data_IF_635287756677
#
_entry.id   IF_635287756677
#
_cell.length_a   1.000
_cell.length_b   1.000
_cell.length_c   1.000
_cell.angle_alpha   90.00
_cell.angle_beta   90.00
_cell.angle_gamma   90.00
#
_symmetry.space_group_name_H-M   'P 1'
#
loop_
_entity.id
_entity.type
_entity.pdbx_description
1 polymer ?
#
# COMPACT_ATOMS: atom_id res chain seq x y z
N UNK A 1 -39.00 -22.42 26.79
CA UNK A 1 -37.27 -22.19 26.34
C UNK A 1 -37.02 -21.65 27.41
N UNK A 2 -35.67 -21.94 27.85
CA UNK A 2 -34.82 -21.22 28.30
C UNK A 2 -34.50 -19.41 27.78
N UNK A 3 -34.88 -18.80 28.79
CA UNK A 3 -34.89 -17.48 28.64
C UNK A 3 -33.23 -16.94 27.38
N UNK A 4 -33.02 -17.08 26.50
CA UNK A 4 -31.75 -16.85 26.34
C UNK A 4 -31.64 -15.43 25.96
N UNK A 5 -31.62 -14.46 27.16
CA UNK A 5 -30.95 -13.45 27.32
C UNK A 5 -29.50 -13.17 27.55
N UNK A 6 -28.94 -11.91 26.60
CA UNK A 6 -27.61 -11.88 26.93
C UNK A 6 -27.59 -11.60 28.19
N UNK A 7 -25.86 -11.70 28.75
CA UNK A 7 -25.43 -11.28 29.83
C UNK A 7 -25.13 -9.61 29.38
N UNK A 8 -25.41 -8.67 30.60
CA UNK A 8 -24.86 -7.58 30.34
C UNK A 8 -23.56 -7.05 29.07
N UNK A 9 -22.26 -7.95 30.00
CA UNK A 9 -21.60 -8.27 29.75
C UNK A 9 -21.51 -8.10 27.84
N UNK A 10 -22.06 -9.16 27.31
CA UNK A 10 -21.90 -9.01 25.87
C UNK A 10 -22.83 -8.08 25.24
N UNK A 11 -23.82 -7.86 26.02
CA UNK A 11 -24.43 -6.29 25.18
C UNK A 11 -23.75 -5.16 25.22
N UNK A 12 -22.64 -4.72 26.52
CA UNK A 12 -21.94 -3.86 26.30
C UNK A 12 -20.47 -3.90 25.06
N UNK A 13 -20.49 -5.20 25.35
CA UNK A 13 -19.60 -5.56 24.19
C UNK A 13 -20.06 -5.09 22.98
N UNK A 14 -21.15 -5.67 22.72
CA UNK A 14 -21.44 -5.62 21.28
C UNK A 14 -21.62 -3.98 20.88
N UNK A 15 -22.29 -2.74 22.16
CA UNK A 15 -22.26 -1.18 21.60
C UNK A 15 -20.84 -1.03 21.67
N UNK A 16 -19.76 -1.76 22.33
CA UNK A 16 -18.59 -0.82 22.05
C UNK A 16 -18.03 -0.98 20.74
N UNK A 17 -18.23 -2.65 19.74
CA UNK A 17 -17.86 -2.56 19.41
C UNK A 17 -18.21 -1.94 17.69
N UNK A 18 -19.64 -1.63 18.28
CA UNK A 18 -20.81 -1.10 17.21
C UNK A 18 -19.93 0.62 17.19
N UNK A 19 -20.23 1.27 18.32
CA UNK A 19 -19.74 2.74 17.93
C UNK A 19 -17.98 2.69 17.81
N UNK A 20 -17.11 1.60 18.27
CA UNK A 20 -15.88 1.57 18.01
C UNK A 20 -16.02 1.70 16.44
N UNK A 21 -16.61 0.90 15.88
CA UNK A 21 -16.60 1.42 14.39
C UNK A 21 -17.18 2.67 13.71
N UNK A 22 -18.10 2.98 14.08
CA UNK A 22 -18.64 4.18 13.48
C UNK A 22 -17.86 5.50 14.11
N UNK A 23 -17.35 5.10 15.10
CA UNK A 23 -15.90 6.27 15.56
C UNK A 23 -14.98 6.10 14.60
N UNK A 24 -14.30 5.21 14.26
CA UNK A 24 -13.21 4.71 13.81
C UNK A 24 -13.62 5.41 12.38
N UNK A 25 -14.88 5.11 11.77
CA UNK A 25 -15.00 5.39 10.15
C UNK A 25 -15.17 7.06 9.91
N UNK A 26 -15.63 7.47 10.93
CA UNK A 26 -15.74 9.16 11.17
C UNK A 26 -14.45 9.47 10.96
N UNK A 27 -13.65 8.98 12.05
CA UNK A 27 -12.13 9.01 12.36
C UNK A 27 -10.98 9.27 10.92
N UNK A 28 -11.77 8.13 10.57
CA UNK A 28 -10.79 7.73 9.12
C UNK A 28 -10.81 8.62 7.87
N UNK A 29 -12.38 8.99 7.74
CA UNK A 29 -12.97 9.88 6.58
C UNK A 29 -11.95 11.36 6.90
N UNK A 30 -11.61 12.00 8.22
CA UNK A 30 -11.25 13.08 8.43
C UNK A 30 -9.58 12.72 8.29
N UNK A 31 -8.65 12.02 8.82
CA UNK A 31 -7.62 11.67 8.61
C UNK A 31 -6.88 10.14 8.22
N UNK A 32 -6.58 10.50 6.57
CA UNK A 32 -5.90 9.28 5.82
C UNK A 32 -4.25 9.05 6.53
N UNK A 33 -4.46 8.34 7.63
CA UNK A 33 -3.55 7.59 8.41
C UNK A 33 -3.49 5.95 8.49
N UNK A 34 -2.42 5.25 7.81
CA UNK A 34 -2.79 4.11 7.73
C UNK A 34 -3.09 3.52 8.89
N UNK A 35 -2.74 4.08 10.20
CA UNK A 35 -3.08 3.41 11.80
C UNK A 35 -4.54 3.25 11.76
N UNK A 36 -5.04 4.38 11.43
CA UNK A 36 -6.54 4.41 11.58
C UNK A 36 -7.62 3.45 10.74
N UNK A 37 -6.85 3.93 9.71
CA UNK A 37 -7.43 2.39 8.47
C UNK A 37 -7.49 1.17 8.78
N UNK A 38 -6.41 0.52 9.32
CA UNK A 38 -6.25 -1.06 9.79
C UNK A 38 -7.10 -0.59 11.16
N UNK A 39 -6.90 -0.12 12.31
CA UNK A 39 -7.68 -0.25 13.48
C UNK A 39 -9.19 -0.01 12.50
N UNK A 40 -10.02 0.87 11.80
CA UNK A 40 -11.37 1.08 11.35
C UNK A 40 -11.69 -0.53 10.58
N UNK A 41 -10.84 -1.36 9.98
CA UNK A 41 -11.22 -2.52 9.67
C UNK A 41 -11.33 -3.57 10.31
N UNK A 42 -10.82 -3.45 11.03
CA UNK A 42 -10.66 -4.43 12.36
C UNK A 42 -11.86 -4.17 13.23
N UNK A 43 -12.20 -2.86 13.51
CA UNK A 43 -13.72 -2.78 14.37
C UNK A 43 -14.98 -2.60 13.84
N UNK A 44 -14.55 -2.59 12.03
CA UNK A 44 -15.88 -2.48 11.09
C UNK A 44 -16.25 -4.27 11.34
N UNK A 45 -14.77 -4.94 11.07
CA UNK A 45 -15.22 -6.33 11.03
C UNK A 45 -15.58 -6.60 12.45
N UNK A 46 -15.22 -6.54 13.68
CA UNK A 46 -15.70 -6.83 14.56
C UNK A 46 -16.93 -6.36 14.80
N UNK A 47 -17.70 -5.43 14.38
CA UNK A 47 -19.17 -4.55 14.81
C UNK A 47 -20.09 -4.94 13.96
N UNK A 48 -20.08 -5.66 12.69
CA UNK A 48 -20.35 -6.38 11.86
C UNK A 48 -20.83 -7.85 11.89
N UNK A 49 -19.65 -8.44 12.71
CA UNK A 49 -20.01 -9.78 12.99
C UNK A 49 -21.21 -10.02 14.24
N UNK A 50 -20.22 -9.25 15.28
CA UNK A 50 -21.08 -9.39 16.59
C UNK A 50 -22.24 -8.62 16.60
N UNK A 51 -22.74 -7.81 15.77
CA UNK A 51 -23.84 -6.65 15.67
C UNK A 51 -25.01 -8.07 15.10
N UNK A 52 -24.36 -8.55 14.19
CA UNK A 52 -25.31 -9.16 13.46
C UNK A 52 -25.43 -10.72 14.52
N UNK A 53 -24.22 -11.00 15.33
CA UNK A 53 -24.76 -11.93 16.16
C UNK A 53 -25.69 -12.19 16.61
N UNK A 54 -25.58 -10.70 17.72
CA UNK A 54 -26.79 -10.29 18.35
C UNK A 54 -28.55 -10.38 18.08
N UNK A 55 -28.41 -9.87 16.86
CA UNK A 55 -29.69 -9.63 15.73
C UNK A 55 -30.43 -11.34 15.82
N UNK A 56 -29.27 -12.09 15.52
CA UNK A 56 -29.63 -13.38 15.22
C UNK A 56 -30.31 -14.10 16.90
N UNK A 57 -29.74 -14.08 18.12
CA UNK A 57 -29.15 -14.34 19.19
C UNK A 57 -30.43 -13.42 19.71
N UNK A 58 -30.76 -12.67 19.13
CA UNK A 58 -31.85 -12.21 20.36
C UNK A 58 -33.73 -12.00 19.74
N UNK A 59 -33.43 -12.89 18.18
CA UNK A 59 -34.20 -12.96 17.15
C UNK A 59 -34.42 -14.54 18.09
N UNK A 60 -34.12 -15.41 18.67
CA UNK A 60 -34.15 -17.14 18.88
C UNK A 60 -33.63 -17.97 17.55
N UNK A 61 -33.37 -17.12 16.12
CA UNK A 61 -32.75 -17.92 15.26
C UNK A 61 -31.85 -19.53 14.92
N UNK A 62 -31.37 -19.35 16.27
CA UNK A 62 -30.13 -20.36 16.54
C UNK A 62 -29.62 -20.57 18.20
N UNK A 63 -30.19 -21.75 18.45
CA UNK A 63 -29.83 -22.44 19.56
C UNK A 63 -28.31 -22.86 19.75
N UNK A 64 -27.49 -21.81 19.85
CA UNK A 64 -25.99 -21.54 19.75
C UNK A 64 -25.84 -20.65 20.68
N UNK A 65 -24.46 -21.33 21.62
CA UNK A 65 -23.72 -19.84 22.12
C UNK A 65 -23.87 -18.40 21.70
N UNK A 66 -23.97 -17.88 22.00
CA UNK A 66 -23.54 -15.73 21.25
C UNK A 66 -22.12 -15.68 21.09
N UNK A 67 -20.75 -16.00 21.91
CA UNK A 67 -20.13 -16.27 20.88
C UNK A 67 -20.06 -17.28 20.11
N UNK A 68 -20.15 -18.21 19.59
CA UNK A 68 -20.30 -19.08 18.66
C UNK A 68 -20.68 -18.23 17.10
N UNK A 69 -22.50 -17.82 17.76
CA UNK A 69 -22.51 -17.47 16.62
C UNK A 69 -21.75 -15.82 15.68
N UNK A 70 -21.15 -14.90 16.90
CA UNK A 70 -19.95 -14.34 16.50
C UNK A 70 -19.18 -14.62 15.62
N UNK A 71 -18.50 -15.44 16.03
CA UNK A 71 -17.15 -16.57 15.85
C UNK A 71 -17.87 -16.96 13.94
N UNK A 72 -19.01 -17.39 13.95
CA UNK A 72 -19.25 -18.09 12.55
C UNK A 72 -19.44 -16.85 11.57
N UNK A 73 -20.08 -15.52 12.23
CA UNK A 73 -20.39 -14.42 11.35
C UNK A 73 -18.71 -13.90 10.89
N UNK A 74 -17.88 -13.68 11.90
CA UNK A 74 -15.93 -13.17 11.79
C UNK A 74 -15.82 -14.09 11.18
N UNK A 75 -15.45 -15.32 10.57
CA UNK A 75 -15.11 -16.27 9.51
C UNK A 75 -15.86 -16.11 8.76
N UNK A 76 -17.24 -16.27 8.29
CA UNK A 76 -17.89 -15.63 7.28
C UNK A 76 -17.43 -14.56 6.40
N UNK A 77 -17.26 -13.84 7.22
CA UNK A 77 -16.96 -12.14 6.76
C UNK A 77 -15.04 -12.14 6.40
N UNK A 78 -14.13 -13.11 6.85
CA UNK A 78 -13.19 -13.51 6.70
C UNK A 78 -13.26 -13.98 4.88
N UNK A 79 -14.10 -15.01 4.69
CA UNK A 79 -14.70 -15.51 4.02
C UNK A 79 -15.02 -15.02 2.24
N UNK A 80 -15.95 -13.87 2.97
CA UNK A 80 -16.32 -12.75 1.72
C UNK A 80 -15.09 -12.23 1.24
N UNK A 81 -14.61 -11.05 2.64
CA UNK A 81 -13.25 -10.19 2.35
C UNK A 81 -12.15 -11.08 1.18
N UNK A 82 -11.45 -12.41 1.28
CA UNK A 82 -11.02 -13.10 1.15
C UNK A 82 -11.38 -13.85 -0.55
N UNK A 83 -12.86 -13.98 -0.62
CA UNK A 83 -13.15 -13.99 -1.96
C UNK A 83 -13.36 -12.27 -2.89
N UNK A 84 -13.17 -11.60 -2.33
CA UNK A 84 -13.76 -10.14 -2.89
C UNK A 84 -12.46 -9.66 -3.48
N UNK A 85 -11.19 -9.49 -2.16
CA UNK A 85 -10.23 -9.60 -2.65
C UNK A 85 -9.20 -10.41 -4.05
N UNK A 86 -9.88 -12.06 -4.16
CA UNK A 86 -9.25 -12.77 -5.06
C UNK A 86 -9.88 -12.23 -6.36
N UNK A 87 -11.38 -11.55 -6.14
CA UNK A 87 -11.85 -11.25 -7.72
C UNK A 87 -11.13 -10.05 -8.13
N UNK A 88 -10.92 -9.15 -6.93
CA UNK A 88 -10.30 -7.67 -7.48
C UNK A 88 -9.09 -7.84 -7.94
N UNK A 89 -8.43 -8.99 -7.03
CA UNK A 89 -6.81 -9.10 -7.97
C UNK A 89 -6.70 -9.68 -9.34
N UNK A 90 -7.82 -10.94 -9.63
CA UNK A 90 -8.41 -11.27 -11.05
C UNK A 90 -8.80 -10.20 -12.04
N UNK A 91 -9.57 -9.09 -11.30
CA UNK A 91 -9.74 -8.64 -12.31
C UNK A 91 -8.85 -7.74 -12.58
N UNK A 92 -7.93 -7.29 -11.97
CA UNK A 92 -6.69 -6.60 -12.14
C UNK A 92 -5.69 -7.08 -12.81
N UNK A 93 -5.54 -8.02 -13.38
CA UNK A 93 -5.03 -8.79 -13.67
C UNK A 93 -4.98 -9.32 -15.16
N UNK A 94 -6.57 -9.10 -15.46
CA UNK A 94 -7.10 -9.05 -17.12
C UNK A 94 -7.69 -7.47 -17.01
N UNK A 95 -7.38 -6.65 -16.77
CA UNK A 95 -7.87 -5.35 -17.05
C UNK A 95 -6.16 -4.87 -17.67
N UNK A 96 -6.69 -3.72 -18.61
CA UNK A 96 -5.09 -3.01 -19.30
C UNK A 96 -4.81 -1.61 -18.20
N UNK A 97 -4.35 -2.11 -17.25
CA UNK A 97 -3.85 -1.22 -16.30
C UNK A 97 -2.35 -1.48 -16.24
N UNK A 98 -1.40 -0.62 -16.36
CA UNK A 98 -0.11 -1.32 -16.34
C UNK A 98 0.38 -1.40 -14.82
N UNK A 99 1.18 -2.90 -14.80
CA UNK A 99 1.56 -3.32 -13.82
C UNK A 99 2.83 -2.60 -13.30
N UNK A 100 3.69 -2.38 -14.27
CA UNK A 100 4.64 -1.82 -14.35
C UNK A 100 4.55 -0.66 -15.11
N UNK A 101 4.16 0.47 -14.45
CA UNK A 101 4.00 2.21 -15.13
C UNK A 101 5.23 2.88 -15.71
N UNK A 102 4.31 3.43 -16.91
CA UNK A 102 6.02 4.07 -17.85
C UNK A 102 5.69 5.43 -17.50
N UNK A 103 7.58 6.19 -16.91
CA UNK A 103 7.33 7.51 -16.53
C UNK A 103 7.71 8.18 -17.81
N UNK A 104 6.74 9.56 -17.54
CA UNK A 104 6.84 10.52 -18.58
C UNK A 104 7.47 11.66 -18.13
N UNK A 105 7.83 12.89 -18.30
CA UNK A 105 7.75 14.04 -18.02
C UNK A 105 6.60 14.96 -17.49
N UNK A 106 6.25 15.62 -16.88
CA UNK A 106 5.32 15.77 -16.59
C UNK A 106 5.65 17.80 -16.81
N UNK A 107 5.01 18.22 -17.90
CA UNK A 107 4.61 19.47 -18.42
C UNK A 107 3.74 20.29 -18.12
N UNK A 108 2.62 19.20 -17.23
CA UNK A 108 1.16 20.23 -17.21
C UNK A 108 1.25 21.11 -16.21
N UNK A 109 2.34 21.66 -15.31
CA UNK A 109 2.51 22.87 -14.49
C UNK A 109 2.04 22.54 -12.96
N UNK A 110 0.98 21.79 -13.07
CA UNK A 110 0.72 20.86 -11.54
C UNK A 110 1.28 19.78 -10.70
N UNK A 111 2.71 20.43 -10.63
CA UNK A 111 3.37 19.76 -9.88
C UNK A 111 3.38 19.02 -8.50
N UNK A 112 3.19 20.05 -7.62
CA UNK A 112 3.33 20.00 -6.00
C UNK A 112 1.51 20.59 -5.86
N UNK A 113 1.18 19.77 -4.63
CA UNK A 113 -0.18 20.31 -4.26
C UNK A 113 0.12 21.09 -2.82
N UNK A 114 -0.71 22.05 -2.77
CA UNK A 114 -0.64 23.02 -2.08
C UNK A 114 -1.05 22.83 -0.39
N UNK A 115 -0.60 21.72 -0.21
CA UNK A 115 -1.00 21.17 1.31
C UNK A 115 0.11 21.64 2.39
N UNK A 116 -0.14 21.77 3.55
CA UNK A 116 0.69 22.52 4.55
C UNK A 116 1.71 21.06 4.67
N UNK A 117 1.43 19.92 5.06
CA UNK A 117 2.77 18.88 5.19
C UNK A 117 3.36 18.80 4.04
N UNK A 118 2.67 19.00 2.48
CA UNK A 118 3.75 19.48 1.67
C UNK A 118 4.53 20.52 1.63
N UNK A 119 4.04 21.00 1.54
CA UNK A 119 4.88 22.57 1.78
C UNK A 119 6.31 22.38 3.21
N UNK A 120 5.71 21.86 4.45
CA UNK A 120 6.88 21.67 5.52
C UNK A 120 7.76 20.10 5.43
N UNK A 121 7.53 19.41 4.14
CA UNK A 121 8.24 18.03 3.54
C UNK A 121 9.19 19.14 2.16
N UNK A 122 8.60 20.16 1.05
CA UNK A 122 9.31 20.93 0.42
C UNK A 122 10.64 21.36 1.24
N UNK A 123 9.97 22.26 2.58
CA UNK A 123 11.37 22.57 2.99
C UNK A 123 12.14 22.77 4.20
N UNK A 124 11.71 20.88 4.43
CA UNK A 124 12.92 20.18 5.01
C UNK A 124 13.38 19.68 3.49
N UNK A 125 13.43 19.01 2.34
CA UNK A 125 13.93 18.75 1.41
C UNK A 125 15.33 19.91 1.31
N UNK A 126 15.10 21.29 0.89
CA UNK A 126 15.69 22.13 1.00
C UNK A 126 16.64 22.09 2.08
N UNK A 127 16.37 22.37 3.28
CA UNK A 127 17.34 22.46 4.43
C UNK A 127 18.31 21.29 4.62
N UNK A 128 17.80 19.89 4.06
CA UNK A 128 18.81 18.88 3.82
C UNK A 128 19.80 18.89 2.23
N UNK A 129 19.26 19.88 1.64
CA UNK A 129 20.22 20.26 0.46
C UNK A 129 20.32 19.26 -0.60
N UNK A 130 18.53 18.99 -0.80
CA UNK A 130 17.88 17.91 -1.61
C UNK A 130 17.48 18.81 -2.79
N UNK A 131 18.09 18.72 -4.22
CA UNK A 131 17.52 19.69 -5.52
C UNK A 131 16.79 18.90 -6.05
N UNK A 132 15.63 19.38 -6.75
CA UNK A 132 14.41 19.29 -7.35
C UNK A 132 15.19 18.44 -8.75
N UNK A 133 14.90 17.46 -9.06
CA UNK A 133 15.79 17.01 -10.38
C UNK A 133 14.79 17.21 -11.57
N UNK A 134 13.55 16.19 -11.76
CA UNK A 134 12.03 16.13 -12.29
C UNK A 134 10.49 16.17 -11.84
N UNK A 135 10.00 16.78 -12.22
CA UNK A 135 8.23 15.84 -12.21
C UNK A 135 8.26 14.78 -12.99
N UNK A 136 7.11 13.82 -12.72
CA UNK A 136 7.00 12.69 -13.22
C UNK A 136 5.26 12.60 -13.56
N UNK A 137 5.45 11.99 -14.69
CA UNK A 137 3.72 11.37 -14.49
C UNK A 137 3.95 9.78 -14.87
N UNK A 138 3.34 8.83 -13.88
CA UNK A 138 2.90 7.27 -13.84
C UNK A 138 1.99 6.97 -14.96
N UNK A 139 2.11 6.79 -15.91
CA UNK A 139 0.99 5.82 -16.75
C UNK A 139 0.99 4.83 -16.27
N UNK A 140 -0.22 4.83 -15.43
CA UNK A 140 -1.36 3.52 -15.36
C UNK A 140 -1.87 2.68 -16.20
N UNK A 141 -2.06 3.51 -17.31
CA UNK A 141 -2.84 3.09 -18.63
C UNK A 141 -4.42 3.51 -18.25
N UNK A 142 -5.26 3.21 -19.37
CA UNK A 142 -6.54 4.22 -19.40
C UNK A 142 -6.42 5.64 -19.27
N UNK A 143 -5.62 6.48 -19.53
CA UNK A 143 -5.61 7.31 -18.91
C UNK A 143 -5.48 8.01 -18.04
N UNK A 144 -4.73 7.44 -16.31
CA UNK A 144 -4.84 7.54 -15.64
C UNK A 144 -3.40 7.88 -15.50
N UNK A 145 -2.93 9.17 -14.43
CA UNK A 145 -1.86 9.24 -14.37
C UNK A 145 -1.32 9.47 -12.71
N UNK A 146 -0.28 8.67 -12.47
CA UNK A 146 0.05 9.10 -10.86
C UNK A 146 1.34 10.13 -11.23
N UNK A 147 0.66 11.54 -10.29
CA UNK A 147 2.36 11.96 -10.15
C UNK A 147 3.37 11.83 -9.28
N UNK A 148 4.41 12.54 -10.00
CA UNK A 148 5.42 11.77 -8.95
C UNK A 148 6.71 12.75 -8.83
N UNK A 149 7.24 13.12 -7.92
CA UNK A 149 8.61 13.95 -7.59
C UNK A 149 9.75 13.55 -7.22
N UNK A 150 10.54 13.87 -8.06
CA UNK A 150 12.43 13.62 -7.92
C UNK A 150 13.24 14.26 -7.13
N UNK A 151 13.56 13.91 -6.36
CA UNK A 151 15.04 15.10 -6.10
C UNK A 151 15.94 14.32 -5.82
N UNK A 152 16.87 15.08 -5.70
CA UNK A 152 18.39 14.80 -5.93
C UNK A 152 19.34 15.37 -5.13
N UNK A 153 20.26 14.52 -4.01
CA UNK A 153 20.63 14.91 -2.74
C UNK A 153 22.35 15.69 -3.47
N UNK A 154 22.80 17.00 -3.21
CA UNK A 154 23.87 17.69 -3.79
C UNK A 154 25.15 16.78 -3.93
N UNK A 155 25.44 15.49 -3.35
CA UNK A 155 26.34 14.95 -3.25
C UNK A 155 25.86 13.44 -4.56
N UNK A 156 24.41 13.62 -5.32
CA UNK A 156 24.25 12.79 -6.03
C UNK A 156 23.97 11.31 -6.15
N UNK A 157 23.93 11.05 -4.42
CA UNK A 157 24.06 9.75 -4.14
C UNK A 157 23.01 8.79 -3.61
N UNK A 158 21.63 10.28 -3.41
CA UNK A 158 20.51 9.49 -2.53
C UNK A 158 19.76 10.61 -3.51
N UNK A 159 18.88 9.65 -4.26
CA UNK A 159 17.59 9.72 -4.80
C UNK A 159 16.39 9.72 -3.91
N UNK A 160 15.54 10.66 -3.73
CA UNK A 160 14.56 11.01 -3.27
C UNK A 160 12.85 11.34 -3.90
N UNK A 161 12.15 10.09 -4.04
CA UNK A 161 10.82 10.26 -4.51
C UNK A 161 9.75 10.45 -3.91
N UNK A 162 9.29 11.44 -4.19
CA UNK A 162 7.64 11.75 -3.62
C UNK A 162 6.48 10.96 -4.82
N UNK A 163 5.60 10.11 -4.41
CA UNK A 163 4.48 9.80 -5.10
C UNK A 163 3.03 10.31 -4.77
N UNK A 164 1.96 10.81 -5.29
CA UNK A 164 1.13 11.50 -5.18
C UNK A 164 -0.38 10.96 -5.63
N UNK A 165 -0.88 10.11 -4.47
CA UNK A 165 -2.11 9.12 -4.90
C UNK A 165 -3.26 9.61 -4.51
N UNK A 166 -4.15 9.98 -5.45
CA UNK A 166 -5.32 10.16 -5.78
C UNK A 166 -6.20 9.13 -4.30
N UNK A 167 -7.03 9.74 -3.56
CA UNK A 167 -7.69 9.36 -2.53
C UNK A 167 -9.54 9.55 -2.92
N UNK A 168 -10.37 8.99 -2.37
CA UNK A 168 -11.78 8.97 -3.27
C UNK A 168 -11.84 9.61 -2.31
N UNK A 169 -11.87 10.70 -1.61
CA UNK A 169 -12.65 11.73 -0.95
C UNK A 169 -11.84 13.14 -1.26
N UNK A 170 -10.86 13.28 -2.06
CA UNK A 170 -10.72 14.42 -3.07
C UNK A 170 -9.22 14.85 -2.56
N UNK A 171 -8.86 14.20 -1.76
CA UNK A 171 -7.69 14.34 -0.88
C UNK A 171 -6.55 13.51 -2.01
N UNK A 172 -5.08 14.43 -1.38
CA UNK A 172 -4.00 13.47 -2.25
C UNK A 172 -3.11 12.81 -1.02
N UNK A 173 -3.32 11.24 -1.09
CA UNK A 173 -2.36 10.70 -0.71
C UNK A 173 -0.97 10.94 -0.71
N UNK A 174 0.37 10.81 0.06
CA UNK A 174 1.81 10.72 -0.30
C UNK A 174 2.88 9.74 0.44
N UNK A 175 3.41 9.26 -0.55
CA UNK A 175 4.15 8.20 -0.15
C UNK A 175 5.89 9.00 -0.40
N UNK A 176 6.63 8.10 0.23
CA UNK A 176 8.19 8.50 -0.06
C UNK A 176 8.84 7.32 -0.38
N UNK A 177 9.79 7.09 -1.24
CA UNK A 177 10.92 6.57 -1.48
C UNK A 177 12.27 7.07 -1.58
N UNK A 178 13.36 6.67 -0.57
CA UNK A 178 14.84 6.80 -0.76
C UNK A 178 15.22 5.67 -1.34
N UNK A 179 16.26 6.14 -2.39
CA UNK A 179 16.84 4.97 -2.92
C UNK A 179 18.48 5.57 -3.25
N UNK A 180 19.24 4.67 -3.30
CA UNK A 180 20.85 5.01 -3.41
C UNK A 180 21.26 3.45 -4.37
N UNK A 181 22.38 3.51 -4.98
CA UNK A 181 23.38 2.80 -5.41
C UNK A 181 24.61 2.32 -4.62
N UNK A 182 25.21 1.07 -4.63
CA UNK A 182 26.74 1.41 -3.93
C UNK A 182 27.16 1.03 -5.44
N UNK A 183 28.92 1.18 -4.89
CA UNK A 183 29.79 0.22 -5.95
C UNK A 183 29.98 -1.13 -6.46
N UNK A 184 29.21 -1.59 -5.56
CA UNK A 184 28.81 -2.95 -6.09
C UNK A 184 28.13 -3.34 -6.99
N UNK A 185 27.15 -2.46 -6.79
CA UNK A 185 25.58 -2.82 -8.07
C UNK A 185 24.81 -2.92 -7.32
N UNK A 186 24.56 -3.04 -5.92
CA UNK A 186 23.54 -3.37 -5.38
C UNK A 186 22.80 -2.25 -5.12
N UNK A 187 21.14 -2.04 -5.19
CA UNK A 187 20.60 -0.90 -4.71
C UNK A 187 19.64 -1.09 -3.50
N UNK A 188 19.71 0.20 -2.59
CA UNK A 188 18.94 0.11 -1.54
C UNK A 188 17.91 1.23 -1.39
N UNK A 189 16.56 0.48 -1.07
CA UNK A 189 15.46 1.13 -1.42
C UNK A 189 14.72 1.26 0.09
N UNK A 190 14.93 2.16 0.07
CA UNK A 190 13.74 2.66 1.47
C UNK A 190 12.03 3.69 1.34
N UNK A 191 11.03 2.68 1.78
CA UNK A 191 9.93 3.09 0.87
C UNK A 191 8.70 3.37 2.44
N UNK A 192 7.80 3.77 2.21
CA UNK A 192 6.91 3.72 3.10
C UNK A 192 5.30 3.42 1.89
N UNK A 193 5.60 2.98 0.85
CA UNK A 193 4.31 2.31 0.01
C UNK A 193 3.41 1.51 0.60
N UNK A 194 2.34 2.23 0.78
CA UNK A 194 0.95 0.97 1.05
C UNK A 194 0.32 0.44 0.04
N UNK A 195 1.18 0.85 -1.40
CA UNK A 195 0.04 -0.22 -2.52
C UNK A 195 0.90 -1.26 -2.15
N UNK A 196 -0.03 -2.53 -2.72
CA UNK A 196 0.41 -3.94 -2.65
C UNK A 196 1.33 -4.23 -3.75
N UNK A 197 3.06 -4.64 -3.46
CA UNK A 197 3.45 -5.67 -4.45
C UNK A 197 3.56 -6.93 -3.97
N UNK A 198 3.65 -7.77 -4.92
CA UNK A 198 3.56 -9.14 -4.42
C UNK A 198 4.52 -9.42 -5.66
N UNK A 199 5.46 -8.88 -6.14
CA UNK A 199 6.15 -9.31 -7.05
C UNK A 199 7.68 -9.63 -6.68
N UNK A 200 8.45 -9.83 -7.17
CA UNK A 200 9.75 -9.92 -7.19
C UNK A 200 10.74 -9.27 -7.36
N UNK A 201 11.42 -8.94 -6.59
CA UNK A 201 13.25 -7.74 -6.74
C UNK A 201 13.90 -8.24 -7.56
N UNK A 202 14.63 -7.72 -8.10
CA UNK A 202 16.08 -8.04 -8.38
C UNK A 202 16.96 -8.86 -7.17
N UNK A 203 18.10 -9.28 -7.50
CA UNK A 203 18.77 -9.77 -6.01
C UNK A 203 19.30 -9.18 -5.76
N UNK A 204 19.80 -8.14 -6.49
CA UNK A 204 20.88 -7.10 -6.04
C UNK A 204 20.05 -5.86 -5.26
N UNK A 205 19.04 -5.71 -5.37
CA UNK A 205 17.94 -4.98 -4.62
C UNK A 205 17.80 -5.22 -3.06
N UNK A 206 18.04 -4.27 -2.42
CA UNK A 206 17.94 -4.59 -0.98
C UNK A 206 16.71 -3.53 -0.70
N UNK A 207 15.04 -4.20 -0.38
CA UNK A 207 14.06 -3.51 -0.13
C UNK A 207 13.45 -3.14 1.24
N UNK A 208 13.71 -2.34 1.87
CA UNK A 208 12.78 -1.82 2.94
C UNK A 208 11.66 -1.36 2.89
N UNK A 209 10.29 -1.88 2.74
CA UNK A 209 9.34 -1.29 3.15
C UNK A 209 8.37 -0.50 4.60
N UNK A 210 8.27 0.52 4.89
CA UNK A 210 7.70 0.89 6.34
C UNK A 210 6.35 1.54 6.02
N UNK A 211 5.42 1.06 5.61
CA UNK A 211 4.01 1.51 5.94
C UNK A 211 3.66 2.72 6.43
N UNK A 212 3.69 2.11 7.44
CA UNK A 212 3.64 2.85 9.27
C UNK A 212 4.29 4.25 9.44
N UNK A 213 5.62 4.29 8.62
CA UNK A 213 6.41 5.42 8.62
C UNK A 213 5.98 7.03 7.91
N UNK A 214 4.97 7.02 8.35
CA UNK A 214 4.67 8.82 7.44
C UNK A 214 5.38 10.09 7.74
N UNK A 215 6.70 10.03 8.43
CA UNK A 215 7.27 11.02 8.49
C UNK A 215 8.52 10.90 7.72
N UNK A 216 8.50 11.88 6.82
CA UNK A 216 10.32 11.87 5.74
C UNK A 216 11.50 11.56 6.37
N UNK A 217 10.93 12.48 7.98
CA UNK A 217 12.57 12.48 8.88
C UNK A 217 13.07 10.97 8.97
N UNK A 218 11.82 10.57 9.46
CA UNK A 218 12.06 9.32 10.00
C UNK A 218 12.37 8.23 9.43
N UNK A 219 12.02 8.16 7.86
CA UNK A 219 12.36 7.34 6.67
C UNK A 219 13.39 7.14 6.88
N UNK A 220 13.92 9.20 6.24
CA UNK A 220 15.19 9.49 5.96
C UNK A 220 15.98 8.78 6.90
N UNK A 221 15.94 8.88 7.99
CA UNK A 221 16.94 8.59 9.31
C UNK A 221 17.43 6.62 9.35
N UNK A 222 16.21 5.89 8.78
CA UNK A 222 16.42 4.57 8.51
C UNK A 222 17.26 4.04 7.21
N UNK A 223 16.85 4.62 6.17
CA UNK A 223 17.63 4.94 4.63
C UNK A 223 19.65 5.08 5.68
N UNK A 224 19.35 6.44 5.85
CA UNK A 224 21.12 6.65 6.48
C UNK A 224 21.49 5.97 7.05
N UNK A 225 20.79 5.17 8.03
CA UNK A 225 21.81 3.68 8.80
C UNK A 225 21.95 2.94 8.08
N UNK A 226 21.09 2.65 6.93
CA UNK A 226 21.39 1.47 6.19
C UNK A 226 22.62 1.54 5.13
N UNK A 227 23.22 2.91 4.81
CA UNK A 227 24.01 2.97 4.31
C UNK A 227 25.51 3.81 4.87
N UNK A 228 25.44 3.88 6.27
CA UNK A 228 26.33 4.42 7.59
C UNK A 228 28.37 3.08 6.68
N UNK A 229 27.81 2.01 6.01
CA UNK A 229 29.02 1.27 5.65
C UNK A 229 29.32 0.70 4.24
N UNK A 230 28.40 1.53 3.65
CA UNK A 230 28.48 1.29 2.38
C UNK A 230 29.30 2.22 1.54
N UNK A 231 30.03 1.64 0.70
CA UNK A 231 30.64 2.95 -0.85
C UNK A 231 29.22 3.21 -1.67
N UNK A 232 28.95 4.12 -1.86
CA UNK A 232 27.98 4.73 -2.28
C UNK A 232 28.53 5.12 -3.93
N UNK A 233 27.69 4.82 -4.88
CA UNK A 233 27.98 5.49 -6.34
C UNK A 233 27.00 6.93 -6.60
N UNK A 234 27.49 7.65 -7.47
CA UNK A 234 27.17 8.68 -7.74
C UNK A 234 26.27 7.98 -9.05
N UNK A 235 24.58 9.01 -8.64
CA UNK A 235 23.63 8.56 -10.13
C UNK A 235 24.46 9.71 -11.18
N UNK A 236 24.72 9.08 -12.63
CA UNK A 236 24.76 9.50 -13.49
C UNK A 236 23.62 9.73 -14.41
N UNK A 237 22.84 8.47 -14.22
CA UNK A 237 21.62 8.89 -15.62
C UNK A 237 20.49 10.00 -14.86
N UNK A 238 19.25 10.07 -15.84
CA UNK A 238 18.56 11.25 -15.88
C UNK A 238 17.26 10.60 -15.31
N UNK A 239 17.24 10.96 -14.26
CA UNK A 239 15.88 10.19 -13.36
C UNK A 239 14.89 9.70 -14.22
N UNK A 240 14.23 9.91 -15.19
CA UNK A 240 13.15 9.62 -16.00
C UNK A 240 13.63 7.99 -16.62
N UNK A 241 14.59 7.77 -17.30
CA UNK A 241 15.38 7.05 -17.89
C UNK A 241 15.37 5.47 -16.79
N UNK A 242 16.26 6.06 -15.79
CA UNK A 242 16.77 4.85 -14.75
C UNK A 242 15.32 4.74 -14.38
N UNK A 243 14.10 5.29 -13.81
CA UNK A 243 13.36 5.14 -13.14
C UNK A 243 12.51 3.45 -14.70
N UNK A 244 12.46 3.97 -15.60
CA UNK A 244 12.13 3.17 -17.09
C UNK A 244 12.63 1.87 -16.29
N UNK A 245 13.78 2.10 -16.58
CA UNK A 245 14.68 0.70 -17.02
C UNK A 245 14.09 0.03 -15.55
N UNK A 246 13.96 0.73 -14.07
CA UNK A 246 13.46 -0.07 -13.29
C UNK A 246 12.67 -1.30 -12.98
N UNK A 247 11.47 -0.11 -13.51
CA UNK A 247 10.01 -1.07 -14.48
C UNK A 247 10.47 -1.96 -15.44
N UNK A 248 11.41 -1.90 -16.24
CA UNK A 248 11.93 -3.41 -17.41
C UNK A 248 12.17 -4.03 -16.39
N UNK A 249 13.45 -3.68 -15.70
CA UNK A 249 14.04 -4.97 -14.81
C UNK A 249 13.10 -5.67 -14.27
N UNK A 250 12.18 -4.94 -13.29
CA UNK A 250 11.27 -5.74 -12.47
C UNK A 250 9.89 -6.73 -13.33
N UNK A 251 9.58 -5.86 -14.40
CA UNK A 251 8.54 -6.88 -15.41
C UNK A 251 9.19 -8.04 -15.90
N UNK A 252 10.29 -8.05 -16.63
CA UNK A 252 11.71 -8.94 -16.87
C UNK A 252 11.68 -10.36 -15.49
N UNK A 253 12.26 -9.54 -14.54
CA UNK A 253 12.37 -10.95 -13.72
C UNK A 253 10.70 -11.18 -13.22
N UNK A 254 9.27 -10.63 -13.28
CA UNK A 254 8.91 -11.04 -12.94
C UNK A 254 8.01 -12.20 -13.40
N UNK A 255 8.27 -12.04 -14.83
CA UNK A 255 8.05 -12.81 -15.87
C UNK A 255 8.90 -13.87 -15.95
N UNK A 256 10.36 -13.84 -15.84
CA UNK A 256 11.52 -15.06 -15.54
C UNK A 256 10.73 -15.78 -14.40
N UNK A 257 10.49 -15.02 -12.77
CA UNK A 257 10.46 -15.76 -11.78
C UNK A 257 8.97 -16.41 -11.53
N UNK A 258 8.15 -16.88 -12.71
CA UNK A 258 7.00 -17.16 -12.55
C UNK A 258 5.60 -16.16 -11.74
N UNK A 259 5.52 -14.80 -11.56
CA UNK A 259 4.84 -13.96 -11.32
C UNK A 259 3.89 -13.40 -12.55
N UNK A 260 3.67 -13.02 -13.59
CA UNK A 260 3.64 -12.89 -14.30
C UNK A 260 3.79 -14.14 -15.57
N UNK A 261 2.42 -13.86 -16.59
CA UNK A 261 2.70 -14.81 -17.58
C UNK A 261 3.73 -14.32 -18.99
N UNK A 262 3.96 -14.54 -19.88
CA UNK A 262 4.86 -14.17 -20.81
C UNK A 262 3.70 -13.32 -21.45
N UNK A 263 4.12 -12.46 -22.34
CA UNK A 263 3.08 -11.26 -23.26
C UNK A 263 2.15 -12.51 -24.43
N UNK A 264 2.83 -13.34 -24.51
CA UNK A 264 2.29 -14.24 -25.97
C UNK A 264 0.90 -14.95 -25.31
N UNK A 265 0.97 -15.01 -23.82
CA UNK A 265 -0.03 -15.73 -23.22
C UNK A 265 -1.34 -14.47 -22.32
N UNK A 266 -0.80 -13.50 -22.72
CA UNK A 266 -1.56 -12.51 -21.28
C UNK A 266 -2.80 -12.39 -21.82
N UNK A 267 -3.11 -12.89 -23.53
CA UNK A 267 -4.30 -11.98 -23.69
C UNK A 267 -5.54 -13.53 -23.36
N UNK A 268 -4.81 -14.47 -23.08
CA UNK A 268 -6.06 -15.77 -22.46
C UNK A 268 -6.03 -16.12 -21.17
N UNK A 269 -5.21 -15.87 -20.35
CA UNK A 269 -4.55 -15.87 -19.14
C UNK A 269 -5.11 -14.85 -18.18
N UNK A 270 -5.14 -13.52 -18.58
CA UNK A 270 -4.62 -12.54 -17.97
C UNK A 270 -3.16 -12.27 -17.88
N UNK A 271 -2.48 -11.31 -17.17
CA UNK A 271 -1.23 -10.95 -16.99
C UNK A 271 -0.21 -11.51 -15.50
N UNK A 272 -1.34 -11.43 -14.33
CA UNK A 272 -0.45 -12.64 -13.46
C UNK A 272 -0.71 -13.71 -13.22
N UNK A 273 -0.08 -14.74 -12.93
CA UNK A 273 -0.31 -16.56 -12.96
C UNK A 273 -0.97 -16.37 -11.65
N UNK A 274 -1.13 -17.82 -11.38
CA UNK A 274 -2.11 -17.95 -10.13
C UNK A 274 -1.60 -17.96 -8.84
N UNK A 275 -0.52 -18.71 -8.78
CA UNK A 275 0.75 -18.16 -7.46
C UNK A 275 1.14 -16.99 -7.62
N UNK A 276 1.60 -15.68 -8.65
CA UNK A 276 1.19 -14.04 -8.64
C UNK A 276 0.42 -13.92 -7.36
N UNK A 277 -1.10 -14.14 -7.84
CA UNK A 277 -2.65 -13.67 -7.75
C UNK A 277 -2.33 -14.13 -6.29
N UNK A 278 -1.73 -14.72 -5.33
CA UNK A 278 -1.68 -15.87 -4.37
C UNK A 278 -0.51 -14.41 -3.59
N UNK A 279 0.26 -14.23 -3.78
CA UNK A 279 1.17 -13.30 -3.79
C UNK A 279 0.52 -12.15 -3.57
N UNK A 280 -0.13 -11.63 -4.21
CA UNK A 280 -0.48 -10.39 -4.25
C UNK A 280 -1.66 -10.57 -2.86
N UNK A 281 -2.19 -11.06 -3.30
CA UNK A 281 -3.78 -11.84 -1.97
C UNK A 281 -2.63 -11.47 -0.75
N UNK A 282 -1.74 -12.47 -0.42
CA UNK A 282 -0.63 -11.95 0.85
C UNK A 282 -0.85 -10.80 1.14
N UNK A 283 0.32 -9.70 -0.03
CA UNK A 283 0.38 -8.69 0.58
C UNK A 283 -0.84 -7.45 1.02
N UNK A 284 -1.91 -7.87 -0.05
CA UNK A 284 -3.37 -6.61 0.31
C UNK A 284 -3.58 -7.16 1.90
N UNK A 285 -3.69 -8.24 1.94
CA UNK A 285 -3.59 -8.76 3.86
C UNK A 285 -3.13 -8.25 5.13
N UNK A 286 -1.88 -8.51 4.29
CA UNK A 286 -0.57 -7.76 5.18
C UNK A 286 -0.34 -6.71 5.50
N UNK A 287 -0.74 -5.62 4.46
CA UNK A 287 -0.80 -4.54 4.34
C UNK A 287 -2.36 -3.70 4.98
N UNK A 288 -2.98 -4.08 4.26
CA UNK A 288 -4.60 -3.43 5.01
C UNK A 288 -5.04 -4.09 6.27
N UNK A 289 -4.43 -5.32 7.15
CA UNK A 289 -5.32 -5.59 8.05
C UNK A 289 -3.90 -5.49 9.32
N UNK A 290 -2.95 -5.30 8.75
CA UNK A 290 -1.18 -5.29 9.81
C UNK A 290 -0.70 -4.02 9.72
N UNK A 291 -0.78 -3.49 8.33
CA UNK A 291 -0.32 -2.64 8.16
C UNK A 291 1.60 -2.89 7.26
N UNK A 292 1.43 -4.39 7.51
CA UNK A 292 3.18 -4.74 7.26
C UNK A 292 3.16 -5.27 5.76
N UNK A 293 4.17 -5.07 4.59
CA UNK A 293 4.74 -5.56 3.43
C UNK A 293 5.27 -6.61 3.99
N UNK A 294 5.15 -7.90 3.00
CA UNK A 294 6.16 -9.05 2.79
C UNK A 294 7.57 -8.61 2.26
N UNK A 295 7.72 -7.87 1.91
CA UNK A 295 9.17 -7.17 1.09
C UNK A 295 9.96 -6.94 1.85
#
# INVERSE_FOLDING_TARGET
MPDQSLTLFEEIFVYVCVASSVGLALLNSRVSSLKVSVLNRWARWFGVSFGLAYLIYDAGWLNRPFWVIGAIFFLGWLLVETVYTWLAINALSKSNMALFPRFSENNTGEEWPAQKKLIEIKDWLKAKSFSRSRAVLADIGQGLFIRSSVFQSDDNKIRFQILFVPQANGDIGFCFSFTSETEDNERIITDNLYMPYGGFYPENWSVIRKPWTRSVVELYKVHRRRLEKLNLSTYELDPIDELNRQQQVLEQINVKEGFLFPPHLQEDYGRITWEGRYRVWKEVWMLNYFGVSLA
#
